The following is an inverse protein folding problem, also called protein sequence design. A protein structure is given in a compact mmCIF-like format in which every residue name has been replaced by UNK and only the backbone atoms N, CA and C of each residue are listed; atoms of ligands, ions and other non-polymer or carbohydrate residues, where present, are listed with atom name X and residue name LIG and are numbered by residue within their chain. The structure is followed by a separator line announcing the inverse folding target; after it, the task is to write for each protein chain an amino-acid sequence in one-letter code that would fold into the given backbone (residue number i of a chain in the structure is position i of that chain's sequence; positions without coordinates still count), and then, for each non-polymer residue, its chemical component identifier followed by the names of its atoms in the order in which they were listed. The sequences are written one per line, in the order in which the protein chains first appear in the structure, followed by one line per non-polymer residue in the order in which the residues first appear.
data_IF_278564467741
#
_entry.id   IF_278564467741
#
_cell.length_a   1.000
_cell.length_b   1.000
_cell.length_c   1.000
_cell.angle_alpha   90.00
_cell.angle_beta   90.00
_cell.angle_gamma   90.00
#
_symmetry.space_group_name_H-M   'P 1'
#
loop_
_entity.id
_entity.type
_entity.pdbx_description
1 polymer ?
#
# COMPACT_ATOMS: atom_id res chain seq x y z
N UNK A 1 -4.34 17.25 -10.20
CA UNK A 1 -4.39 16.74 -10.08
C UNK A 1 -4.38 16.57 -8.08
N UNK A 2 -4.99 15.97 -7.46
CA UNK A 2 -5.19 15.60 -6.16
C UNK A 2 -5.14 14.65 -5.63
N UNK A 3 -4.59 14.74 -4.52
CA UNK A 3 -3.82 13.03 -4.06
C UNK A 3 -4.81 13.04 -2.72
N UNK A 4 -5.64 12.05 -2.35
CA UNK A 4 -6.81 11.77 -0.91
C UNK A 4 -5.75 10.57 -0.72
N UNK A 5 -5.50 10.91 0.85
CA UNK A 5 -5.05 9.71 1.84
C UNK A 5 -6.42 9.14 2.15
N UNK A 6 -6.10 7.78 1.84
CA UNK A 6 -7.52 6.56 2.37
C UNK A 6 -6.65 5.83 3.24
N UNK A 7 -5.68 5.30 3.34
CA UNK A 7 -5.06 4.72 4.43
C UNK A 7 -3.71 5.13 4.78
N UNK A 8 -3.82 5.05 6.31
CA UNK A 8 -2.07 5.63 7.06
C UNK A 8 -1.60 4.30 7.76
N UNK A 9 -0.52 4.58 8.53
CA UNK A 9 0.11 3.61 9.42
C UNK A 9 -1.00 2.88 10.24
N UNK A 10 -1.50 3.85 10.75
CA UNK A 10 -2.37 2.72 12.11
C UNK A 10 -3.28 2.04 11.66
N UNK A 11 -3.67 1.60 10.19
CA UNK A 11 -4.55 1.15 9.94
C UNK A 11 -3.87 -0.15 8.92
N UNK A 12 -2.48 -0.59 8.99
CA UNK A 12 -1.51 -1.85 8.93
C UNK A 12 -1.58 -2.08 10.10
N UNK A 13 -1.66 -3.98 10.06
CA UNK A 13 -1.50 -4.68 11.06
C UNK A 13 -0.73 -5.63 11.12
N UNK A 14 -0.43 -5.53 9.84
CA UNK A 14 1.17 -6.33 9.44
C UNK A 14 1.82 -6.18 8.39
N UNK A 15 3.10 -6.73 8.02
CA UNK A 15 3.95 -6.56 6.89
C UNK A 15 4.71 -7.89 6.63
N UNK A 16 5.20 -8.25 5.38
CA UNK A 16 5.91 -9.22 5.83
C UNK A 16 6.91 -8.85 3.94
N UNK A 17 8.23 -9.44 4.11
CA UNK A 17 8.67 -9.31 2.40
C UNK A 17 8.48 -10.96 1.83
N UNK A 18 7.90 -10.74 0.77
CA UNK A 18 7.58 -11.82 0.23
C UNK A 18 8.44 -12.18 -1.34
N UNK A 19 8.87 -13.27 -2.13
CA UNK A 19 9.08 -13.19 -3.32
C UNK A 19 8.61 -14.27 -3.85
N UNK A 20 7.57 -13.69 -4.78
CA UNK A 20 6.97 -14.90 -5.45
C UNK A 20 7.39 -15.41 -6.63
N UNK A 21 8.68 -14.46 -6.92
CA UNK A 21 9.66 -14.95 -8.20
C UNK A 21 11.30 -14.76 -8.32
N UNK A 22 11.21 -13.81 -8.96
CA UNK A 22 12.97 -13.15 -8.52
C UNK A 22 13.02 -11.77 -7.75
N UNK A 23 11.97 -11.07 -7.85
CA UNK A 23 11.54 -9.91 -7.04
C UNK A 23 11.14 -10.27 -5.35
N UNK A 24 11.15 -8.66 -5.35
CA UNK A 24 10.91 -8.86 -3.30
C UNK A 24 9.60 -7.90 -3.65
N UNK A 25 8.76 -8.34 -2.59
CA UNK A 25 7.35 -7.53 -2.79
C UNK A 25 7.39 -7.21 -1.18
N UNK A 26 6.57 -6.72 -0.52
CA UNK A 26 6.21 -6.31 0.58
C UNK A 26 4.77 -6.62 0.48
N UNK A 27 4.27 -7.43 1.12
CA UNK A 27 2.92 -8.15 2.14
C UNK A 27 2.12 -7.16 2.54
N UNK A 28 1.23 -6.54 2.77
CA UNK A 28 0.81 -6.06 3.94
C UNK A 28 -0.83 -6.43 4.55
N UNK A 29 -1.35 -6.44 5.63
CA UNK A 29 -2.19 -6.66 5.85
C UNK A 29 -3.22 -5.27 6.31
N UNK A 30 -4.49 -5.51 6.34
CA UNK A 30 -4.98 -3.61 6.71
C UNK A 30 -6.21 -4.39 8.31
N UNK A 31 -5.96 -3.86 9.13
CA UNK A 31 -7.25 -3.68 10.08
C UNK A 31 -8.97 -3.61 9.31
N UNK A 32 -9.75 -4.29 10.36
CA UNK A 32 -11.01 -4.03 10.11
C UNK A 32 -11.22 -3.01 8.98
N UNK A 33 -11.35 -2.13 9.97
CA UNK A 33 -11.81 -0.89 9.67
C UNK A 33 -11.03 -0.29 8.36
N UNK A 34 -9.46 -0.54 8.28
CA UNK A 34 -9.00 -0.04 6.95
C UNK A 34 -9.33 -0.58 6.02
N UNK A 35 -10.06 -2.23 6.02
CA UNK A 35 -10.15 -3.25 5.26
C UNK A 35 -11.83 -2.56 4.30
N UNK A 36 -12.24 -2.17 5.63
CA UNK A 36 -13.62 -1.80 5.24
C UNK A 36 -13.43 -0.34 4.05
N UNK A 37 -12.26 0.40 4.49
CA UNK A 37 -12.25 2.11 3.69
C UNK A 37 -11.54 1.56 2.42
N UNK A 38 -10.42 0.52 2.34
CA UNK A 38 -10.30 0.61 1.31
C UNK A 38 -10.84 -0.56 0.38
N UNK A 39 -11.55 -0.94 0.80
CA UNK A 39 -12.90 -1.80 -0.25
C UNK A 39 -14.03 -0.30 -1.23
N UNK A 40 -13.93 0.60 0.11
CA UNK A 40 -15.15 0.88 -0.62
C UNK A 40 -14.37 2.39 -1.59
N UNK A 41 -13.20 2.56 -1.10
CA UNK A 41 -12.51 3.51 -1.98
C UNK A 41 -12.28 2.71 -3.24
N UNK A 42 -11.74 1.56 -3.13
CA UNK A 42 -11.29 0.85 -4.62
C UNK A 42 -12.36 0.75 -5.25
N UNK A 43 -13.52 0.08 -4.94
CA UNK A 43 -14.45 -0.03 -5.71
C UNK A 43 -15.18 0.67 -6.44
N UNK A 44 -14.82 2.29 -6.00
CA UNK A 44 -15.48 3.60 -6.52
C UNK A 44 -14.27 4.15 -7.08
N UNK A 45 -13.53 3.40 -8.09
CA UNK A 45 -12.24 3.88 -8.28
C UNK A 45 -11.50 3.35 -9.25
N UNK A 46 -12.22 2.33 -9.87
CA UNK A 46 -11.98 1.27 -10.90
C UNK A 46 -11.00 1.92 -11.72
N UNK A 47 -9.69 1.62 -12.55
CA UNK A 47 -9.28 2.19 -13.51
C UNK A 47 -8.02 3.82 -13.32
N UNK A 48 -8.27 3.69 -11.86
CA UNK A 48 -7.20 4.94 -11.35
C UNK A 48 -6.36 4.52 -10.42
N UNK A 49 -5.45 5.35 -10.42
CA UNK A 49 -4.48 4.93 -9.72
C UNK A 49 -4.17 5.24 -7.82
N UNK A 50 -3.63 4.22 -7.53
CA UNK A 50 -3.33 4.42 -6.54
C UNK A 50 -1.62 5.38 -6.32
N UNK A 51 -1.52 5.76 -4.99
CA UNK A 51 -0.08 6.47 -4.72
C UNK A 51 -0.04 5.85 -3.64
N UNK A 52 1.23 4.72 -3.50
CA UNK A 52 2.01 4.37 -2.35
C UNK A 52 3.11 5.53 -1.97
N UNK A 53 2.99 6.08 -0.97
CA UNK A 53 3.78 6.46 -0.20
C UNK A 53 4.67 6.67 1.14
N UNK A 54 5.74 7.09 0.89
CA UNK A 54 6.42 6.29 2.09
C UNK A 54 7.34 7.74 2.45
N UNK A 55 7.30 8.37 3.33
CA UNK A 55 7.85 9.46 3.90
C UNK A 55 8.08 10.52 2.66
N UNK A 56 6.57 11.03 1.97
CA UNK A 56 6.44 12.12 1.24
C UNK A 56 6.95 11.49 -0.23
N UNK A 57 7.58 10.19 -0.62
CA UNK A 57 8.31 9.98 -1.83
C UNK A 57 6.72 8.83 -2.37
N UNK A 58 6.73 8.59 -3.37
CA UNK A 58 5.88 7.52 -4.09
C UNK A 58 6.57 6.75 -4.48
N UNK A 59 6.02 5.41 -3.80
CA UNK A 59 7.40 4.35 -4.07
C UNK A 59 6.45 3.42 -5.37
N UNK A 60 5.30 3.43 -5.30
CA UNK A 60 4.31 2.58 -6.41
C UNK A 60 2.94 3.11 -6.79
N UNK A 61 2.88 3.25 -8.09
CA UNK A 61 1.45 3.73 -8.17
C UNK A 61 0.63 2.68 -8.85
N UNK A 62 0.18 1.50 -8.32
CA UNK A 62 -0.41 0.55 -8.91
C UNK A 62 -1.92 1.03 -9.48
N UNK A 63 -2.35 0.31 -10.76
CA UNK A 63 -4.05 0.83 -11.23
C UNK A 63 -4.82 -0.20 -10.31
N UNK A 64 -6.23 0.55 -10.10
CA UNK A 64 -7.38 -0.64 -9.31
C UNK A 64 -7.70 -0.81 -10.42
N UNK A 65 -7.59 -2.21 -10.45
CA UNK A 65 -8.43 -2.93 -11.27
C UNK A 65 -9.55 -3.96 -11.45
N UNK A 66 -9.77 -3.81 -9.69
CA UNK A 66 -11.08 -4.39 -8.77
C UNK A 66 -11.01 -3.52 -8.15
N UNK A 67 -12.28 -3.98 -7.11
CA UNK A 67 -12.48 -3.16 -5.57
C UNK A 67 -11.44 -4.37 -4.90
N UNK A 68 -10.27 -4.39 -4.28
CA UNK A 68 -9.78 -5.02 -3.04
C UNK A 68 -10.19 -4.79 -1.74
N UNK A 69 -11.32 -6.12 -1.49
CA UNK A 69 -12.47 -6.36 -0.65
C UNK A 69 -11.23 -7.38 0.41
N UNK A 70 -10.25 -7.90 0.33
CA UNK A 70 -9.68 -9.13 1.21
C UNK A 70 -8.86 -8.41 2.16
N UNK A 71 -8.27 -6.69 2.42
CA UNK A 71 -7.93 -6.04 3.45
C UNK A 71 -5.96 -6.33 3.23
N UNK A 72 -5.73 -6.90 2.03
CA UNK A 72 -4.69 -6.89 1.74
C UNK A 72 -3.51 -6.25 0.63
N UNK A 73 -2.61 -6.14 0.58
CA UNK A 73 -2.31 -5.98 -0.77
C UNK A 73 -0.99 -6.24 -0.78
N UNK A 74 -0.10 -5.80 -1.69
CA UNK A 74 1.70 -6.06 -2.31
C UNK A 74 1.60 -4.46 -3.11
N UNK A 75 3.44 -4.41 -2.35
CA UNK A 75 4.09 -3.84 -2.73
C UNK A 75 4.71 -3.98 -3.81
N UNK A 76 5.00 -3.34 -4.99
CA UNK A 76 5.93 -4.06 -5.78
C UNK A 76 6.91 -2.90 -6.22
N UNK A 77 7.57 -2.64 -6.84
CA UNK A 77 8.73 -2.02 -7.18
C UNK A 77 10.23 -2.46 -7.56
N UNK A 78 11.39 -1.83 -7.50
CA UNK A 78 12.52 -1.99 -7.86
C UNK A 78 12.98 -2.08 -6.42
N UNK A 79 12.46 -3.36 -5.16
CA UNK A 79 13.14 -3.68 -4.52
C UNK A 79 14.63 -4.92 -4.51
N UNK A 80 14.90 -4.63 -3.45
CA UNK A 80 16.07 -5.48 -3.60
C UNK A 80 15.80 -6.02 -2.14
N UNK A 81 16.29 -7.24 -1.39
CA UNK A 81 16.16 -7.24 -0.17
C UNK A 81 16.29 -6.56 0.80
N UNK A 82 17.55 -5.26 1.39
CA UNK A 82 17.53 -4.51 2.12
C UNK A 82 16.49 -3.18 2.01
N UNK A 83 16.36 -3.07 0.88
CA UNK A 83 15.04 -2.01 0.64
C UNK A 83 13.38 -2.61 0.88
N UNK A 84 13.23 -3.84 0.88
CA UNK A 84 12.11 -4.42 0.84
C UNK A 84 11.80 -4.78 2.63
N UNK A 85 12.96 -5.14 2.97
CA UNK A 85 12.95 -5.51 4.49
C UNK A 85 12.82 -4.30 5.43
N UNK A 86 13.45 -2.90 4.56
CA UNK A 86 13.40 -1.63 5.23
C UNK A 86 11.74 -0.80 5.53
N UNK A 87 11.28 -1.32 4.13
CA UNK A 87 9.73 -1.48 4.07
C UNK A 87 8.58 -1.72 4.81
N UNK A 88 8.98 -2.83 5.23
CA UNK A 88 8.40 -3.97 5.91
C UNK A 88 8.50 -3.60 7.72
N UNK A 89 9.80 -3.18 7.57
CA UNK A 89 9.85 -3.22 9.48
C UNK A 89 9.19 -1.69 9.47
N UNK A 90 9.00 -0.66 8.43
CA UNK A 90 8.33 1.00 8.63
C UNK A 90 7.13 0.58 8.85
N UNK A 91 6.46 -0.40 8.10
CA UNK A 91 5.14 -0.51 8.03
C UNK A 91 4.55 -1.06 9.48
N UNK A 92 5.62 -2.36 10.24
CA UNK A 92 5.39 -2.77 11.03
C UNK A 92 5.21 -1.76 12.48
N UNK A 93 6.67 -1.19 12.25
CA UNK A 93 6.95 -0.30 13.59
C UNK A 93 6.40 1.38 13.60
N UNK A 94 5.86 1.76 12.45
CA UNK A 94 5.57 3.20 11.96
C UNK A 94 6.90 4.13 12.39
N UNK A 95 7.83 3.92 12.02
CA UNK A 95 8.81 5.14 12.23
C UNK A 95 8.81 6.44 11.16
N UNK A 96 8.37 6.17 10.10
CA UNK A 96 8.03 7.18 9.00
C UNK A 96 6.40 7.44 8.61
N UNK A 97 6.64 8.30 7.84
CA UNK A 97 4.67 8.35 7.39
C UNK A 97 4.82 7.24 6.57
N UNK A 98 3.87 6.13 6.28
CA UNK A 98 2.90 5.68 5.28
C UNK A 98 2.08 5.81 4.84
N UNK A 99 1.76 6.30 3.61
CA UNK A 99 -0.08 6.72 3.00
C UNK A 99 0.17 5.80 1.90
N UNK A 100 -1.52 5.48 1.56
CA UNK A 100 -2.14 4.83 0.52
C UNK A 100 -2.64 6.23 0.19
N UNK A 101 -2.43 6.77 -1.36
CA UNK A 101 -3.86 8.14 -1.59
C UNK A 101 -4.10 7.59 -3.06
N UNK A 102 -5.66 7.92 -3.09
CA UNK A 102 -6.19 7.46 -4.08
C UNK A 102 -5.56 9.03 -5.46
N UNK A 103 -5.17 9.07 -6.36
CA UNK A 103 -5.09 9.77 -7.37
C UNK A 103 -5.89 10.45 -7.82
N UNK A 104 -6.71 11.63 -8.25
CA UNK A 104 -7.56 12.11 -8.92
C UNK A 104 -7.10 12.64 -10.14
N UNK A 105 -7.72 12.76 -11.34
CA UNK A 105 -7.34 13.79 -12.48
C UNK A 105 -8.16 14.60 -12.47
#
# INVERSE_FOLDING_TARGET
KTWHTIISNDAITSADVVTPTDSYQVFFELSNEGKRVFAFHTAKNINKYLGIVLDKIVISNPIIKQAITEGQGVVSGKFNKETAQQLATVLNTSPLPFRIKLVEK
#
